data_IF_051301019311
#
_entry.id   IF_051301019311
#
_cell.length_a   1.000
_cell.length_b   1.000
_cell.length_c   1.000
_cell.angle_alpha   90.00
_cell.angle_beta   90.00
_cell.angle_gamma   90.00
#
_symmetry.space_group_name_H-M   'P 1'
#
loop_
_entity.id
_entity.type
_entity.pdbx_description
1 polymer ?
#
# COMPACT_ATOMS: atom_id res chain seq x y z
N UNK A 1 16.74 0.53 6.79
CA UNK A 1 15.90 -0.85 7.28
C UNK A 1 14.28 -0.95 7.21
N UNK A 2 14.20 -1.99 6.75
CA UNK A 2 12.44 -1.91 6.76
C UNK A 2 11.42 -2.94 7.70
N UNK A 3 10.45 -2.83 8.62
CA UNK A 3 9.82 -3.61 9.08
C UNK A 3 8.92 -4.11 8.21
N UNK A 4 8.73 -5.30 7.72
CA UNK A 4 7.97 -5.84 7.05
C UNK A 4 7.20 -6.78 8.44
N UNK A 5 5.76 -6.12 8.84
CA UNK A 5 5.12 -7.09 9.86
C UNK A 5 4.12 -8.53 9.06
N UNK A 6 4.83 -9.46 8.53
CA UNK A 6 4.08 -10.56 7.88
C UNK A 6 2.99 -11.71 9.10
N UNK A 7 2.22 -10.54 9.60
CA UNK A 7 0.79 -11.22 10.26
C UNK A 7 -0.66 -11.44 9.40
N UNK A 8 -0.40 -12.64 8.91
CA UNK A 8 -1.55 -13.64 8.76
C UNK A 8 -2.91 -12.87 7.82
N UNK A 9 -3.05 -13.52 7.03
CA UNK A 9 -4.38 -14.18 6.36
C UNK A 9 -5.38 -12.82 6.37
N UNK A 10 -5.25 -11.79 4.77
CA UNK A 10 -6.41 -11.02 4.45
C UNK A 10 -5.87 -10.13 3.08
N UNK A 11 -6.47 -9.94 2.57
CA UNK A 11 -6.30 -8.86 1.14
C UNK A 11 -5.27 -7.72 1.77
N UNK A 12 -4.20 -7.51 1.55
CA UNK A 12 -2.70 -6.50 1.73
C UNK A 12 -2.54 -6.79 3.00
N UNK A 13 -0.94 -6.34 2.79
CA UNK A 13 -0.48 -5.41 4.01
C UNK A 13 0.70 -4.45 4.35
N UNK A 14 0.64 -4.05 5.51
CA UNK A 14 1.43 -2.59 5.31
C UNK A 14 2.84 -3.20 5.88
N UNK A 15 3.52 -1.62 5.08
CA UNK A 15 4.51 -1.72 5.34
C UNK A 15 5.59 -0.05 5.35
N UNK A 16 6.35 -0.49 6.30
CA UNK A 16 6.75 0.63 7.14
C UNK A 16 8.41 1.33 6.26
N UNK A 17 8.74 2.11 5.43
CA UNK A 17 10.04 2.71 4.46
C UNK A 17 10.61 3.71 5.40
N UNK A 18 11.84 2.85 5.97
CA UNK A 18 12.39 4.19 6.62
C UNK A 18 13.49 5.00 5.79
N UNK A 19 14.10 5.37 5.23
CA UNK A 19 15.04 6.58 4.64
C UNK A 19 15.81 7.00 5.42
N UNK A 20 16.74 6.97 5.91
CA UNK A 20 18.01 7.66 6.33
C UNK A 20 18.23 9.14 5.87
N UNK A 21 18.28 10.16 6.01
CA UNK A 21 18.65 11.41 5.56
C UNK A 21 19.87 12.41 6.46
N UNK A 22 19.86 13.81 6.55
CA UNK A 22 20.62 14.37 7.15
C UNK A 22 20.61 15.23 8.36
N UNK A 23 18.75 14.58 8.06
CA UNK A 23 18.15 15.04 9.56
C UNK A 23 17.30 13.94 10.49
N UNK A 24 17.98 12.44 10.52
CA UNK A 24 17.44 11.69 10.87
C UNK A 24 16.52 10.75 10.02
N UNK A 25 16.17 9.58 10.01
CA UNK A 25 15.56 8.30 9.86
C UNK A 25 13.54 9.23 9.25
N UNK A 26 13.10 9.34 7.95
CA UNK A 26 11.62 9.68 7.59
C UNK A 26 11.26 8.72 7.57
N UNK A 27 10.52 8.14 7.99
CA UNK A 27 9.32 7.07 8.02
C UNK A 27 8.21 7.59 6.54
N UNK A 28 7.69 6.54 6.05
CA UNK A 28 6.83 6.51 5.17
C UNK A 28 5.89 5.58 4.87
N UNK A 29 4.44 5.69 4.65
CA UNK A 29 3.41 4.15 5.33
C UNK A 29 2.98 3.97 3.86
N UNK A 30 3.14 2.68 3.53
CA UNK A 30 2.76 1.79 2.36
C UNK A 30 2.06 0.80 2.54
N UNK A 31 0.61 0.64 2.06
CA UNK A 31 -0.23 -0.38 1.85
C UNK A 31 0.32 -1.19 0.42
N UNK A 32 0.40 -3.04 0.67
CA UNK A 32 0.47 -3.59 -0.34
C UNK A 32 -0.47 -4.63 -0.51
N UNK A 33 -0.52 -4.55 -1.70
CA UNK A 33 -2.02 -5.90 -2.02
C UNK A 33 -1.18 -6.77 -3.05
N UNK A 34 -1.39 -7.67 -2.55
CA UNK A 34 -0.95 -8.91 -3.61
C UNK A 34 -2.31 -9.00 -5.25
N UNK A 35 -1.74 -9.77 -5.63
CA UNK A 35 -3.21 -10.06 -6.97
C UNK A 35 -3.60 -10.56 -7.07
N UNK A 36 -5.01 -10.63 -6.34
CA UNK A 36 -6.03 -11.79 -6.22
C UNK A 36 -5.59 -12.90 -6.80
N UNK A 37 -5.86 -14.35 -6.22
CA UNK A 37 -6.15 -15.08 -6.58
C UNK A 37 -7.53 -15.77 -6.84
N UNK A 38 -8.31 -16.56 -7.44
CA UNK A 38 -9.39 -15.88 -8.28
C UNK A 38 -10.03 -16.11 -6.61
N UNK A 39 -11.33 -15.85 -6.53
CA UNK A 39 -12.41 -15.47 -5.15
C UNK A 39 -12.70 -17.00 -5.18
N UNK A 40 -12.31 -17.67 -4.09
CA UNK A 40 -13.12 -18.82 -3.18
C UNK A 40 -14.53 -18.26 -2.97
N UNK A 41 -15.58 -18.87 -3.53
CA UNK A 41 -16.92 -18.93 -3.32
C UNK A 41 -17.24 -18.72 -1.37
N UNK A 42 -18.00 -16.83 -1.72
CA UNK A 42 -18.34 -17.21 0.24
C UNK A 42 -17.60 -15.57 0.56
N UNK A 43 -16.90 -15.00 0.05
CA UNK A 43 -16.14 -14.15 0.51
C UNK A 43 -17.11 -12.89 0.43
N UNK A 44 -17.53 -12.22 1.85
CA UNK A 44 -18.55 -10.75 1.87
C UNK A 44 -18.46 -9.82 0.60
N UNK A 45 -19.26 -9.13 0.28
CA UNK A 45 -19.20 -7.86 -0.99
C UNK A 45 -17.92 -6.81 -0.55
N UNK A 46 -17.32 -6.78 0.65
CA UNK A 46 -16.95 -5.62 1.11
C UNK A 46 -15.44 -5.68 0.73
N UNK A 47 -14.83 -6.52 -0.16
CA UNK A 47 -13.14 -6.63 -0.58
C UNK A 47 -12.93 -6.68 -1.75
N UNK A 48 -13.58 -5.42 -2.52
CA UNK A 48 -12.88 -5.83 -3.47
C UNK A 48 -11.54 -4.72 -4.15
N UNK A 49 -10.48 -5.29 -4.22
CA UNK A 49 -9.46 -5.23 -4.34
C UNK A 49 -8.43 -6.33 -4.65
N UNK A 50 -7.40 -6.38 -5.63
CA UNK A 50 -6.78 -5.23 -6.73
C UNK A 50 -7.79 -5.11 -7.57
N UNK A 51 -7.62 -3.86 -8.07
CA UNK A 51 -8.28 -2.99 -9.13
C UNK A 51 -7.17 -3.82 -10.37
N UNK A 52 -8.21 -4.15 -11.77
CA UNK A 52 -6.81 -4.68 -12.69
C UNK A 52 -6.22 -3.79 -13.26
N UNK A 53 -4.33 -4.12 -13.51
CA UNK A 53 -3.50 -3.16 -14.17
C UNK A 53 -3.81 -1.92 -14.70
N UNK A 54 -4.94 -2.15 -15.99
CA UNK A 54 -5.23 -1.49 -16.60
C UNK A 54 -6.01 0.34 -16.14
N UNK A 55 -6.84 -0.60 -14.92
CA UNK A 55 -7.91 0.51 -14.49
C UNK A 55 -6.93 1.49 -13.65
N UNK A 56 -5.64 0.59 -12.91
CA UNK A 56 -5.25 1.60 -11.90
C UNK A 56 -3.93 2.12 -12.88
N UNK A 57 -3.77 2.35 -13.96
CA UNK A 57 -3.39 3.11 -15.08
C UNK A 57 -4.14 4.24 -15.12
N UNK A 58 -5.31 4.20 -15.47
CA UNK A 58 -6.44 4.84 -15.66
C UNK A 58 -6.47 6.27 -14.33
N UNK A 59 -6.40 5.25 -13.25
CA UNK A 59 -6.22 6.39 -11.75
C UNK A 59 -5.05 6.87 -11.51
N UNK A 60 -4.31 6.82 -12.47
CA UNK A 60 -2.85 7.62 -12.18
C UNK A 60 -1.33 6.55 -11.30
N UNK A 61 -1.78 5.68 -11.45
CA UNK A 61 -0.96 4.84 -10.92
C UNK A 61 0.02 4.19 -11.53
N UNK A 62 1.31 4.14 -11.61
CA UNK A 62 2.37 3.78 -12.73
C UNK A 62 3.02 2.50 -12.56
N UNK A 63 3.72 1.75 -13.03
CA UNK A 63 4.65 0.61 -12.57
C UNK A 63 5.82 1.24 -12.36
N UNK A 64 6.34 0.22 -11.13
CA UNK A 64 6.96 0.23 -10.22
C UNK A 64 8.37 0.02 -11.26
N UNK A 65 9.51 0.61 -11.86
CA UNK A 65 10.81 0.02 -12.47
C UNK A 65 11.96 -0.56 -11.48
N UNK A 66 11.98 -0.44 -9.98
CA UNK A 66 12.36 -1.57 -9.26
C UNK A 66 11.36 -1.87 -8.47
N UNK A 67 12.33 -3.21 -7.66
CA UNK A 67 12.06 -3.76 -6.26
C UNK A 67 12.51 -2.73 -5.06
N UNK A 68 13.06 -1.94 -5.40
CA UNK A 68 13.72 -1.57 -3.93
C UNK A 68 12.59 -0.12 -3.52
N UNK A 69 11.84 -0.80 -2.30
CA UNK A 69 11.17 0.04 -1.80
C UNK A 69 10.97 1.23 -1.11
N UNK A 70 12.30 1.89 -1.26
CA UNK A 70 12.71 3.43 -0.76
C UNK A 70 12.89 3.98 -1.95
N UNK A 71 13.28 3.68 -3.02
CA UNK A 71 12.91 4.15 -4.33
C UNK A 71 11.71 4.15 -5.12
N UNK A 72 10.65 3.16 -4.74
CA UNK A 72 9.45 2.99 -4.97
C UNK A 72 8.62 4.10 -4.25
N UNK A 73 8.71 4.09 -2.79
CA UNK A 73 8.09 5.19 -2.39
C UNK A 73 8.12 6.48 -2.52
N UNK A 74 9.63 7.07 -2.60
CA UNK A 74 9.81 8.07 -3.22
C UNK A 74 9.77 8.45 -4.65
N UNK A 75 9.55 7.45 -5.65
CA UNK A 75 9.35 7.88 -6.60
C UNK A 75 7.90 7.46 -7.14
N UNK A 76 6.63 6.99 -6.07
CA UNK A 76 5.86 7.22 -6.65
C UNK A 76 5.02 8.54 -6.91
N UNK A 77 4.27 8.74 -7.73
CA UNK A 77 3.18 9.85 -8.31
C UNK A 77 1.74 9.44 -7.83
N UNK A 78 1.13 10.81 -7.01
CA UNK A 78 -0.04 10.90 -6.74
C UNK A 78 -0.83 10.72 -8.12
N UNK A 79 -2.08 9.53 -7.00
CA UNK A 79 -2.95 8.93 -8.24
C UNK A 79 -4.20 10.25 -7.73
N UNK A 80 -5.12 10.05 -9.70
CA UNK A 80 -5.84 10.76 -9.72
C UNK A 80 -7.04 11.34 -8.73
N UNK A 81 -6.51 10.79 -7.38
CA UNK A 81 -7.66 11.47 -6.60
C UNK A 81 -9.28 10.42 -6.07
N UNK A 82 -9.17 9.98 -7.08
CA UNK A 82 -10.06 8.94 -7.31
C UNK A 82 -9.81 7.91 -5.87
N UNK A 83 -8.66 7.93 -5.45
CA UNK A 83 -8.88 6.16 -3.93
C UNK A 83 -7.68 7.57 -3.40
N UNK A 84 -8.04 7.17 -1.71
CA UNK A 84 -7.99 7.90 -1.29
C UNK A 84 -7.69 6.76 0.48
N UNK A 85 -7.04 6.97 1.40
CA UNK A 85 -7.17 6.63 2.58
C UNK A 85 -7.22 7.51 3.59
N UNK A 86 -8.30 6.69 4.35
CA UNK A 86 -8.37 7.58 5.82
C UNK A 86 -8.20 6.73 7.22
N UNK A 87 -6.96 7.36 8.23
CA UNK A 87 -6.76 6.99 8.75
C UNK A 87 -6.99 7.53 10.37
N UNK A 88 -7.17 7.35 11.55
CA UNK A 88 -7.63 8.09 13.03
C UNK A 88 -6.58 7.48 13.91
N UNK A 89 -6.52 8.10 14.97
CA UNK A 89 -5.47 8.24 15.84
C UNK A 89 -5.65 6.68 16.40
N UNK A 90 -6.97 6.37 17.15
CA UNK A 90 -7.29 5.14 17.53
C UNK A 90 -7.48 3.90 16.53
N UNK A 91 -6.77 4.04 15.38
CA UNK A 91 -5.90 2.86 14.44
C UNK A 91 -7.10 2.61 13.43
N UNK A 92 -8.22 3.06 13.47
CA UNK A 92 -9.00 2.58 12.41
C UNK A 92 -8.01 3.25 10.76
N UNK A 93 -8.00 2.26 9.71
CA UNK A 93 -7.35 2.54 8.32
C UNK A 93 -8.33 2.06 7.33
N UNK A 94 -8.80 2.76 6.44
CA UNK A 94 -9.51 2.93 5.59
C UNK A 94 -8.82 3.01 4.01
N UNK A 95 -9.44 2.27 3.14
CA UNK A 95 -9.13 2.56 1.82
C UNK A 95 -10.26 2.67 1.27
N UNK A 96 -10.37 3.84 0.23
CA UNK A 96 -11.79 3.83 -0.27
C UNK A 96 -11.29 4.45 -2.17
N UNK A 97 -12.15 3.93 -3.06
CA UNK A 97 -11.93 3.89 -4.40
C UNK A 97 -13.85 4.50 -5.04
N UNK A 98 -13.27 5.57 -5.41
CA UNK A 98 -14.71 6.41 -5.85
C UNK A 98 -15.53 7.13 -4.39
N UNK A 99 -15.38 6.75 -3.58
CA UNK A 99 -16.02 6.83 -2.01
C UNK A 99 -16.72 5.47 -1.65
N UNK A 100 -16.19 4.14 -2.45
CA UNK A 100 -16.67 2.53 -1.98
C UNK A 100 -15.68 2.07 -1.12
N UNK A 101 -15.34 1.47 0.21
CA UNK A 101 -14.92 1.18 0.75
C UNK A 101 -14.50 -0.23 -0.17
N UNK A 102 -12.73 -0.46 0.16
CA UNK A 102 -12.88 -1.30 -0.67
C UNK A 102 -11.55 -2.29 0.21
N UNK A 103 -11.38 -1.78 1.63
CA UNK A 103 -10.37 -2.33 1.94
C UNK A 103 -10.29 -1.91 3.85
N UNK A 104 -10.40 -2.44 4.62
CA UNK A 104 -10.27 -1.48 5.98
C UNK A 104 -9.40 -2.33 6.87
N UNK A 105 -8.85 -1.95 7.85
CA UNK A 105 -8.15 -2.61 8.98
C UNK A 105 -8.40 -2.00 10.18
N UNK A 106 -8.50 -2.42 11.30
CA UNK A 106 -7.88 -2.07 12.78
C UNK A 106 -6.65 -1.82 12.98
N UNK A 107 -6.13 -1.34 13.59
CA UNK A 107 -4.65 -1.53 13.99
C UNK A 107 -4.12 -1.15 15.62
N UNK A 108 -3.67 -1.72 16.35
CA UNK A 108 -3.63 -1.70 17.21
C UNK A 108 -2.47 -0.35 17.47
N UNK A 109 -2.72 1.06 18.00
CA UNK A 109 -1.91 2.04 18.73
C UNK A 109 -0.81 1.80 19.47
N UNK A 110 -0.80 0.90 20.38
CA UNK A 110 -0.16 0.29 21.29
C UNK A 110 1.03 -0.42 20.82
N UNK A 111 1.01 -1.14 19.79
CA UNK A 111 1.75 -1.94 19.09
C UNK A 111 2.66 -1.42 18.40
N UNK A 112 4.19 -1.37 18.58
CA UNK A 112 5.24 -0.90 17.91
C UNK A 112 5.32 -0.05 16.51
N UNK A 113 5.08 -1.02 16.17
CA UNK A 113 5.04 -1.16 14.30
C UNK A 113 3.70 -0.76 13.81
N UNK A 114 2.74 -0.83 14.65
CA UNK A 114 1.26 0.26 13.90
C UNK A 114 1.49 1.20 14.39
N UNK A 115 1.90 1.54 15.34
CA UNK A 115 2.42 2.95 15.69
C UNK A 115 3.08 4.08 15.01
N UNK A 116 4.10 3.42 14.38
CA UNK A 116 5.26 3.96 13.78
C UNK A 116 4.67 3.87 11.63
N UNK A 117 3.56 3.09 12.10
CA UNK A 117 2.81 2.81 10.46
C UNK A 117 2.23 4.26 10.21
N UNK A 118 0.89 4.59 11.14
CA UNK A 118 0.22 5.23 12.23
C UNK A 118 0.43 6.66 12.05
N UNK A 119 1.67 6.89 12.56
CA UNK A 119 2.73 8.08 12.45
C UNK A 119 3.02 8.78 11.04
N UNK A 120 3.64 7.55 10.41
CA UNK A 120 4.31 7.70 8.89
C UNK A 120 2.84 7.91 8.37
N UNK A 121 2.04 7.76 7.97
CA UNK A 121 0.63 7.63 6.87
C UNK A 121 -0.14 9.14 7.25
N UNK A 122 -0.07 9.59 9.06
CA UNK A 122 -0.36 11.36 9.11
C UNK A 122 0.57 12.03 8.58
N UNK A 123 1.48 11.41 7.88
CA UNK A 123 2.23 12.54 6.87
C UNK A 123 1.54 12.98 5.43
N UNK A 124 0.14 12.70 5.02
CA UNK A 124 -0.73 13.28 4.18
C UNK A 124 -0.57 12.25 3.01
N UNK A 125 -0.19 11.32 2.98
CA UNK A 125 0.19 10.61 1.81
C UNK A 125 0.33 8.77 2.63
N UNK A 126 -0.10 8.61 1.57
CA UNK A 126 0.16 6.68 1.75
C UNK A 126 0.61 5.95 0.25
N UNK A 127 1.85 5.53 0.12
CA UNK A 127 2.23 4.39 -1.07
C UNK A 127 1.01 3.46 -1.05
N UNK A 128 0.54 3.30 -1.82
CA UNK A 128 -0.08 2.38 -2.58
C UNK A 128 0.91 1.42 -3.53
N UNK A 129 0.53 -0.09 -3.06
CA UNK A 129 1.87 -1.01 -3.94
C UNK A 129 0.38 -2.10 -4.54
N UNK A 130 0.31 -2.25 -5.74
CA UNK A 130 -0.86 -3.52 -5.98
C UNK A 130 0.59 -4.62 -7.46
N UNK A 131 -0.15 -5.35 -6.85
CA UNK A 131 0.62 -6.96 -7.86
C UNK A 131 1.42 -7.58 -6.88
N UNK A 132 2.70 -8.74 -7.13
CA UNK A 132 3.25 -9.63 -6.55
C UNK A 132 4.95 -8.63 -6.50
N UNK A 133 4.65 -8.23 -5.14
CA UNK A 133 6.15 -8.03 -3.87
C UNK A 133 7.01 -8.95 -4.02
N UNK A 134 7.01 -10.58 -4.17
CA UNK A 134 7.54 -11.09 -4.37
C UNK A 134 8.38 -11.68 -5.04
N UNK A 135 7.95 -11.33 -5.92
CA UNK A 135 8.83 -11.76 -7.66
C UNK A 135 9.96 -11.01 -8.37
N UNK A 136 10.84 -9.73 -7.24
CA UNK A 136 11.73 -8.81 -7.45
C UNK A 136 12.95 -9.13 -6.74
N UNK A 137 13.06 -9.89 -5.91
CA UNK A 137 14.67 -9.90 -5.38
C UNK A 137 14.74 -11.38 -6.11
N UNK A 138 15.00 -11.90 -6.90
CA UNK A 138 15.40 -12.70 -7.56
C UNK A 138 16.03 -12.08 -9.01
N UNK A 139 17.25 -11.99 -9.47
CA UNK A 139 17.89 -11.05 -10.10
C UNK A 139 17.92 -11.47 -11.39
N UNK A 140 16.53 -11.63 -11.95
CA UNK A 140 16.55 -12.56 -13.23
C UNK A 140 15.55 -12.02 -13.80
N UNK A 141 15.71 -11.86 -15.09
CA UNK A 141 14.69 -10.87 -16.09
C UNK A 141 13.33 -11.19 -16.12
N UNK A 142 12.68 -9.40 -16.02
CA UNK A 142 11.07 -9.09 -16.41
C UNK A 142 10.60 -10.62 -17.11
N UNK A 143 9.88 -11.30 -16.21
CA UNK A 143 8.71 -11.59 -16.97
C UNK A 143 7.60 -11.48 -17.46
N UNK A 144 7.08 -11.42 -18.62
CA UNK A 144 5.99 -10.69 -19.43
C UNK A 144 4.57 -11.48 -18.28
N UNK A 145 4.76 -12.32 -17.88
CA UNK A 145 3.37 -13.17 -17.73
C UNK A 145 3.01 -12.78 -16.07
N UNK A 146 4.01 -11.91 -15.46
CA UNK A 146 3.40 -11.20 -13.89
C UNK A 146 2.68 -10.10 -13.91
N UNK A 147 1.95 -9.62 -13.37
CA UNK A 147 0.99 -8.03 -14.29
C UNK A 147 2.58 -7.72 -13.21
N UNK A 148 2.67 -6.28 -13.51
CA UNK A 148 3.32 -5.02 -12.75
C UNK A 148 3.23 -4.80 -11.76
N UNK A 149 4.09 -4.84 -10.89
CA UNK A 149 4.37 -4.26 -9.39
C UNK A 149 3.47 -2.56 -9.66
N UNK A 150 2.00 -1.99 -9.19
CA UNK A 150 1.45 -0.99 -9.51
C UNK A 150 1.56 0.05 -8.21
N UNK A 151 2.44 1.27 -8.37
CA UNK A 151 2.54 2.04 -7.60
C UNK A 151 1.24 3.64 -7.49
N UNK A 152 0.84 3.87 -6.74
CA UNK A 152 0.76 5.52 -6.58
C UNK A 152 0.99 6.26 -4.65
N UNK A 153 1.21 7.20 -4.80
CA UNK A 153 0.74 7.71 -3.75
C UNK A 153 -0.59 8.07 -3.73
N UNK A 154 -1.44 7.94 -2.51
CA UNK A 154 -3.12 8.58 -2.60
C UNK A 154 -3.20 9.24 -1.28
N UNK A 155 -3.73 10.67 -1.23
CA UNK A 155 -4.01 11.35 0.10
C UNK A 155 -4.79 10.49 1.19
N UNK A 156 -3.65 10.81 2.84
CA UNK A 156 -4.55 10.33 3.62
C UNK A 156 -5.37 11.55 4.11
N UNK A 157 -6.66 11.21 4.37
CA UNK A 157 -7.59 12.00 5.49
C UNK A 157 -7.41 11.28 6.92
N UNK A 158 -7.21 12.23 7.56
CA UNK A 158 -7.14 12.02 9.24
C UNK A 158 -7.95 12.77 10.14
N UNK A 159 -8.31 11.75 10.65
CA UNK A 159 -10.09 11.62 11.62
C UNK A 159 -9.28 11.86 13.10
N UNK A 160 -9.15 12.46 13.85
CA UNK A 160 -9.34 12.68 15.30
C UNK A 160 -10.32 11.83 16.42
#
# INVERSE_FOLDING_TARGET
MYIASPNLKGFGYRLTVGIEGSFGILYYAALAFEAAQPAVAGQADGQRWPLPALELLGRGFKPARTPDLQDVVLKAQLADGSVRCRASTEGLVLLLVDNNLVWSRQLDPQNRDSALWLKAAGTREVTLLSGDLHTKEAGDGYSPTTEPLMIAKVPTEWTR
#
